data_IF_997591393698
#
_entry.id   IF_997591393698
#
_cell.length_a   1.000
_cell.length_b   1.000
_cell.length_c   1.000
_cell.angle_alpha   90.00
_cell.angle_beta   90.00
_cell.angle_gamma   90.00
#
_symmetry.space_group_name_H-M   'P 1'
#
loop_
_entity.id
_entity.type
_entity.pdbx_description
1 polymer ?
#
# COMPACT_ATOMS: atom_id res chain seq x y z
N UNK A 1 17.77 -26.42 18.44
CA UNK A 1 15.96 -26.69 18.75
C UNK A 1 15.43 -25.01 18.36
N UNK A 2 14.72 -24.46 17.62
CA UNK A 2 14.24 -23.83 17.10
C UNK A 2 13.12 -22.78 18.33
N UNK A 3 13.60 -22.00 18.77
CA UNK A 3 12.80 -20.77 19.75
C UNK A 3 11.67 -20.15 19.22
N UNK A 4 10.24 -20.63 19.37
CA UNK A 4 8.96 -20.00 18.95
C UNK A 4 8.74 -18.46 19.81
N UNK A 5 8.57 -17.58 18.73
CA UNK A 5 8.23 -16.34 19.61
C UNK A 5 6.51 -16.71 19.92
N UNK A 6 5.63 -17.58 19.23
CA UNK A 6 4.74 -17.78 20.03
C UNK A 6 4.28 -18.74 21.09
N UNK A 7 5.54 -19.25 21.24
CA UNK A 7 5.96 -19.97 22.59
C UNK A 7 5.79 -19.21 23.73
N UNK A 8 7.02 -18.01 23.51
CA UNK A 8 7.32 -17.48 24.63
C UNK A 8 5.72 -16.69 24.90
N UNK A 9 5.03 -16.30 24.12
CA UNK A 9 3.79 -15.23 24.51
C UNK A 9 3.18 -16.24 25.69
N UNK A 10 2.45 -17.35 25.01
CA UNK A 10 1.90 -18.44 25.83
C UNK A 10 2.43 -18.57 27.61
N UNK A 11 1.71 -18.04 28.35
CA UNK A 11 2.34 -17.65 30.17
C UNK A 11 2.39 -19.27 30.24
N UNK A 12 1.69 -20.50 30.18
CA UNK A 12 1.47 -21.53 30.31
C UNK A 12 2.67 -22.25 30.12
N UNK A 13 2.70 -21.92 28.95
CA UNK A 13 4.01 -22.72 28.05
C UNK A 13 5.58 -22.40 28.50
N UNK A 14 5.37 -20.94 28.93
CA UNK A 14 6.29 -20.14 29.31
C UNK A 14 7.25 -20.92 30.75
N UNK A 15 5.86 -20.51 31.69
CA UNK A 15 5.95 -21.28 32.99
C UNK A 15 6.68 -23.17 32.95
N UNK A 16 5.61 -23.65 31.94
CA UNK A 16 6.31 -24.54 31.90
C UNK A 16 7.95 -25.62 31.49
N UNK A 17 8.63 -24.41 30.70
CA UNK A 17 9.94 -24.23 30.11
C UNK A 17 10.55 -23.78 31.50
N UNK A 18 10.18 -23.16 32.19
CA UNK A 18 10.84 -22.25 33.35
C UNK A 18 10.88 -23.06 34.65
N UNK A 19 10.10 -24.33 34.68
CA UNK A 19 9.51 -25.15 36.07
C UNK A 19 10.99 -25.29 36.56
N UNK A 20 12.00 -25.78 36.11
CA UNK A 20 13.28 -26.22 36.74
C UNK A 20 14.26 -25.39 36.58
N UNK A 21 13.91 -24.28 36.39
CA UNK A 21 15.07 -23.28 36.58
C UNK A 21 15.03 -22.59 37.70
N UNK A 22 16.22 -21.97 37.55
CA UNK A 22 16.67 -21.48 38.72
C UNK A 22 16.67 -19.98 39.34
N UNK A 23 16.30 -18.90 40.10
CA UNK A 23 15.73 -17.40 40.21
C UNK A 23 16.46 -16.54 39.71
N UNK A 24 17.88 -16.97 39.95
CA UNK A 24 19.00 -16.38 39.39
C UNK A 24 18.86 -16.39 37.77
N UNK A 25 18.51 -17.75 36.99
CA UNK A 25 18.96 -17.70 35.60
C UNK A 25 17.65 -16.81 35.20
N UNK A 26 16.23 -17.09 35.76
CA UNK A 26 14.96 -15.97 35.48
C UNK A 26 15.08 -14.55 35.54
N UNK A 27 16.09 -14.33 36.53
CA UNK A 27 16.38 -12.76 36.32
C UNK A 27 17.82 -12.73 35.29
N UNK A 28 18.27 -13.29 34.98
CA UNK A 28 19.70 -13.25 33.45
C UNK A 28 18.35 -13.07 32.36
N UNK A 29 17.01 -14.01 32.38
CA UNK A 29 16.44 -13.92 31.21
C UNK A 29 15.48 -12.84 31.15
N UNK A 30 15.30 -12.32 32.21
CA UNK A 30 14.34 -10.98 32.27
C UNK A 30 15.27 -9.67 31.68
N UNK A 31 16.51 -9.70 32.75
CA UNK A 31 17.59 -8.68 32.16
C UNK A 31 18.00 -8.43 30.85
N UNK A 32 18.05 -9.94 29.83
CA UNK A 32 18.15 -9.92 28.11
C UNK A 32 17.03 -9.65 27.13
N UNK A 33 15.63 -9.85 28.03
CA UNK A 33 14.72 -9.15 27.39
C UNK A 33 14.28 -8.18 27.43
N UNK A 34 14.98 -7.47 28.15
CA UNK A 34 14.89 -5.97 28.78
C UNK A 34 15.49 -4.82 27.77
N UNK A 35 16.83 -5.44 27.64
CA UNK A 35 17.62 -5.01 26.41
C UNK A 35 17.22 -5.00 25.06
N UNK A 36 16.63 -6.23 24.87
CA UNK A 36 15.73 -6.63 23.58
C UNK A 36 14.95 -6.02 23.05
N UNK A 37 14.08 -5.58 24.14
CA UNK A 37 12.52 -4.68 24.17
C UNK A 37 13.41 -3.49 23.92
N UNK A 38 14.42 -2.48 24.69
CA UNK A 38 14.94 -1.13 24.68
C UNK A 38 15.85 -0.87 23.03
N UNK A 39 16.29 -2.23 22.61
CA UNK A 39 17.21 -2.23 21.35
C UNK A 39 15.66 -1.92 19.88
N UNK A 40 14.95 -3.21 20.80
CA UNK A 40 13.60 -2.95 19.27
C UNK A 40 13.01 -1.69 19.32
N UNK A 41 13.26 -0.53 20.74
CA UNK A 41 12.41 0.58 20.66
C UNK A 41 13.10 1.60 20.08
N UNK A 42 14.54 1.55 20.31
CA UNK A 42 15.19 2.78 19.60
C UNK A 42 15.01 2.67 18.04
N UNK A 43 15.42 1.18 17.94
CA UNK A 43 15.27 1.09 16.76
C UNK A 43 13.75 1.46 15.61
N UNK A 44 12.94 1.10 16.10
CA UNK A 44 11.67 1.46 15.77
C UNK A 44 11.42 3.37 16.21
N UNK A 45 11.85 3.87 17.06
CA UNK A 45 12.17 5.15 17.44
C UNK A 45 13.24 6.09 16.02
N UNK A 46 13.85 5.47 15.31
CA UNK A 46 14.85 5.68 14.62
C UNK A 46 14.23 5.45 13.38
N UNK A 47 13.31 4.80 13.19
CA UNK A 47 12.75 4.32 11.76
C UNK A 47 11.58 5.21 12.04
N UNK A 48 10.87 5.81 12.73
CA UNK A 48 10.04 6.48 13.12
C UNK A 48 10.25 7.98 12.30
N UNK A 49 11.73 8.50 13.26
CA UNK A 49 12.20 9.76 13.10
C UNK A 49 12.86 10.10 11.73
N UNK A 50 13.54 9.28 10.98
CA UNK A 50 13.67 9.30 9.46
C UNK A 50 12.67 9.42 9.01
N UNK A 51 11.40 8.65 9.15
CA UNK A 51 10.28 9.13 8.03
C UNK A 51 9.54 10.01 8.51
N UNK A 52 9.50 11.12 10.18
CA UNK A 52 8.92 12.34 10.36
C UNK A 52 9.72 13.26 9.63
N UNK A 53 11.19 13.12 9.64
CA UNK A 53 12.42 14.07 9.20
C UNK A 53 12.00 14.48 7.49
N UNK A 54 11.45 13.42 6.85
CA UNK A 54 11.66 13.03 5.57
C UNK A 54 10.21 13.79 4.91
N UNK A 55 9.04 13.52 6.14
CA UNK A 55 7.44 14.14 6.09
C UNK A 55 7.83 15.66 5.91
N UNK A 56 8.26 15.83 7.35
CA UNK A 56 8.65 17.56 7.35
C UNK A 56 9.61 17.96 6.23
N UNK A 57 10.83 17.75 5.72
CA UNK A 57 11.65 18.24 4.65
C UNK A 57 10.76 18.27 3.55
N UNK A 58 9.65 17.24 3.24
CA UNK A 58 9.01 17.15 1.80
C UNK A 58 7.73 18.23 2.29
N UNK A 59 7.50 18.34 3.15
CA UNK A 59 6.02 19.23 3.72
C UNK A 59 6.76 20.73 3.54
N UNK A 60 7.52 21.38 4.07
CA UNK A 60 8.39 22.11 4.05
C UNK A 60 8.77 22.74 2.65
N UNK A 61 9.29 22.24 1.67
CA UNK A 61 9.49 21.93 0.20
C UNK A 61 8.12 22.19 -0.25
N UNK A 62 7.06 21.67 0.00
CA UNK A 62 5.90 22.01 -0.57
C UNK A 62 5.11 23.17 -0.45
N UNK A 63 5.66 23.81 0.96
CA UNK A 63 4.68 24.81 1.38
C UNK A 63 5.76 25.78 0.66
N UNK A 64 7.00 26.04 0.24
CA UNK A 64 7.97 26.82 -0.35
C UNK A 64 7.16 26.98 -1.97
N UNK A 65 6.94 26.15 -2.18
CA UNK A 65 6.32 25.83 -3.68
C UNK A 65 5.45 26.33 -4.19
N UNK A 66 4.29 26.28 -3.17
CA UNK A 66 2.95 26.92 -3.18
C UNK A 66 3.37 28.39 -2.91
N UNK A 67 4.07 28.90 -2.16
CA UNK A 67 4.28 30.29 -2.25
C UNK A 67 4.95 31.18 -3.20
N UNK A 68 5.25 30.43 -3.81
CA UNK A 68 6.43 30.57 -5.40
C UNK A 68 5.63 30.57 -6.22
N UNK A 69 4.08 30.45 -6.18
CA UNK A 69 3.21 30.07 -7.25
C UNK A 69 3.50 28.96 -8.01
N UNK A 70 4.34 27.66 -7.79
CA UNK A 70 5.06 26.68 -8.86
C UNK A 70 4.28 25.25 -8.63
N UNK A 71 3.54 25.55 -9.64
CA UNK A 71 2.75 24.00 -9.37
C UNK A 71 3.89 22.51 -9.46
N UNK A 72 3.25 21.58 -8.20
CA UNK A 72 4.43 20.60 -8.55
C UNK A 72 4.64 20.01 -9.97
N UNK A 73 3.68 19.86 -10.79
CA UNK A 73 3.79 20.02 -12.41
C UNK A 73 5.00 20.47 -12.84
N UNK A 74 5.25 21.75 -12.73
CA UNK A 74 6.27 22.86 -12.91
C UNK A 74 7.47 22.02 -12.32
N UNK A 75 7.08 21.68 -11.05
CA UNK A 75 8.66 21.08 -10.59
C UNK A 75 9.32 20.46 -10.85
N UNK A 76 8.59 19.34 -11.21
CA UNK A 76 8.61 18.21 -11.70
C UNK A 76 9.33 18.34 -13.46
N UNK A 77 8.21 18.85 -13.90
CA UNK A 77 9.30 19.18 -15.49
C UNK A 77 10.63 20.04 -15.44
N UNK A 78 10.74 20.82 -14.70
CA UNK A 78 12.09 21.55 -14.67
C UNK A 78 13.30 20.71 -13.81
N UNK A 79 13.11 19.57 -12.81
CA UNK A 79 13.73 18.85 -12.23
C UNK A 79 14.21 17.32 -13.31
N UNK A 80 13.60 17.31 -14.36
CA UNK A 80 13.70 16.30 -15.75
C UNK A 80 13.03 14.38 -15.16
N UNK A 81 12.32 15.03 -13.72
CA UNK A 81 11.34 14.10 -13.52
C UNK A 81 10.33 13.49 -14.45
N UNK A 82 9.87 13.13 -15.37
CA UNK A 82 8.73 12.39 -15.82
C UNK A 82 8.06 11.18 -14.94
N UNK A 83 6.55 11.97 -14.51
CA UNK A 83 5.26 11.10 -13.90
C UNK A 83 5.15 10.10 -15.02
N UNK A 84 5.76 8.71 -15.13
CA UNK A 84 5.25 7.75 -16.17
C UNK A 84 3.32 7.42 -14.88
N UNK A 85 2.63 8.60 -15.60
CA UNK A 85 1.07 8.47 -15.34
C UNK A 85 1.07 7.03 -15.95
N UNK A 86 0.77 6.27 -14.64
CA UNK A 86 0.55 4.85 -15.21
C UNK A 86 -1.21 4.88 -15.86
N UNK A 87 -0.89 4.66 -17.25
CA UNK A 87 -2.33 4.73 -17.98
C UNK A 87 -2.85 3.42 -18.24
N UNK A 88 -4.08 4.25 -17.24
CA UNK A 88 -4.61 3.01 -16.81
C UNK A 88 -5.50 1.87 -18.00
N UNK A 89 -5.32 0.80 -18.42
CA UNK A 89 -5.44 0.15 -19.22
C UNK A 89 -7.19 -0.16 -19.52
N UNK A 90 -7.87 0.13 -20.36
CA UNK A 90 -8.96 0.31 -20.80
C UNK A 90 -9.46 -1.47 -20.78
N UNK A 91 -10.49 -1.64 -20.01
CA UNK A 91 -10.95 -2.92 -19.87
C UNK A 91 -11.87 -3.73 -20.68
N UNK A 92 -12.74 -2.42 -21.08
CA UNK A 92 -14.31 -3.30 -21.74
C UNK A 92 -13.74 -2.03 -22.87
N UNK A 93 -14.60 -2.38 -23.81
CA UNK A 93 -15.04 -1.66 -25.09
C UNK A 93 -16.11 -1.99 -25.76
N UNK A 94 -17.19 -0.80 -25.82
CA UNK A 94 -18.78 -1.19 -26.42
C UNK A 94 -18.72 -0.32 -27.34
N UNK A 95 -20.35 -0.71 -28.63
CA UNK A 95 -20.84 0.59 -29.11
C UNK A 95 -21.88 1.17 -29.03
N UNK A 96 -21.87 2.38 -28.56
CA UNK A 96 -23.29 3.06 -27.66
C UNK A 96 -24.37 3.13 -29.18
N UNK A 97 -25.39 3.36 -28.57
CA UNK A 97 -26.55 3.56 -29.34
C UNK A 97 -26.68 4.46 -30.17
N UNK A 98 -25.91 5.32 -30.10
CA UNK A 98 -25.49 6.18 -31.21
C UNK A 98 -24.54 6.30 -32.13
N UNK A 99 -24.10 4.65 -32.22
CA UNK A 99 -22.98 4.30 -33.11
C UNK A 99 -21.83 4.39 -32.77
N UNK A 100 -21.75 5.29 -31.43
CA UNK A 100 -19.63 5.92 -31.13
C UNK A 100 -19.66 4.55 -30.16
N UNK A 101 -17.98 4.25 -30.78
CA UNK A 101 -17.33 3.49 -29.86
C UNK A 101 -16.91 3.87 -28.39
N UNK A 102 -16.97 3.26 -26.97
CA UNK A 102 -16.73 3.76 -26.05
C UNK A 102 -16.20 3.11 -25.26
N UNK A 103 -14.98 3.07 -24.59
CA UNK A 103 -13.75 2.50 -23.52
C UNK A 103 -13.95 2.34 -22.34
N UNK A 104 -13.88 1.45 -21.65
CA UNK A 104 -14.09 1.88 -20.13
C UNK A 104 -13.10 0.78 -19.25
N UNK A 105 -12.31 1.63 -18.64
CA UNK A 105 -11.37 0.83 -17.77
C UNK A 105 -11.15 -0.21 -16.41
N UNK A 106 -13.28 -0.15 -16.58
CA UNK A 106 -13.41 -0.84 -15.38
C UNK A 106 -13.60 -0.51 -13.75
N UNK A 107 -13.15 0.78 -13.54
CA UNK A 107 -13.08 1.53 -12.18
C UNK A 107 -14.20 2.23 -12.39
N UNK A 108 -14.59 2.23 -10.43
CA UNK A 108 -16.42 2.91 -10.57
C UNK A 108 -17.57 2.21 -10.97
N UNK A 109 -18.25 3.19 -11.24
CA UNK A 109 -19.81 2.26 -11.50
C UNK A 109 -19.66 2.78 -12.94
N UNK A 110 -20.89 1.14 -13.24
CA UNK A 110 -20.90 0.66 -14.61
C UNK A 110 -21.27 2.26 -15.40
N UNK A 111 -20.82 2.39 -16.48
CA UNK A 111 -21.31 3.30 -17.51
C UNK A 111 -22.91 2.86 -17.72
N UNK A 112 -23.65 4.12 -17.55
CA UNK A 112 -25.07 4.09 -18.15
C UNK A 112 -25.62 3.22 -19.25
N UNK A 113 -24.93 3.46 -20.79
CA UNK A 113 -24.92 3.48 -22.00
C UNK A 113 -24.03 1.70 -21.77
N UNK A 114 -23.24 1.23 -20.93
CA UNK A 114 -22.83 -0.22 -21.35
C UNK A 114 -24.07 -0.83 -20.62
N UNK A 115 -24.56 -0.08 -19.21
CA UNK A 115 -26.12 -1.58 -19.09
C UNK A 115 -27.34 -1.11 -19.75
N UNK A 116 -27.14 -0.44 -20.35
CA UNK A 116 -28.38 -0.05 -21.59
C UNK A 116 -28.26 -1.51 -22.26
N UNK A 117 -27.17 -1.13 -22.84
CA UNK A 117 -27.23 -2.56 -23.96
C UNK A 117 -26.56 -3.81 -23.39
N UNK A 118 -26.69 -3.91 -22.29
CA UNK A 118 -26.88 -5.16 -21.58
C UNK A 118 -28.17 -5.83 -21.28
N UNK A 119 -28.64 -4.68 -20.85
CA UNK A 119 -30.42 -4.67 -20.89
C UNK A 119 -30.89 -5.13 -22.28
N UNK A 120 -30.85 -4.37 -23.61
CA UNK A 120 -31.21 -4.78 -24.33
C UNK A 120 -31.06 -6.32 -25.20
N UNK A 121 -29.68 -6.62 -25.22
CA UNK A 121 -28.97 -7.70 -26.08
C UNK A 121 -28.53 -8.91 -24.69
N UNK A 122 -29.37 -8.69 -23.72
CA UNK A 122 -29.56 -9.74 -22.49
C UNK A 122 -27.62 -10.78 -22.07
N UNK A 123 -26.65 -9.21 -22.58
CA UNK A 123 -24.89 -9.90 -22.46
C UNK A 123 -24.86 -9.39 -21.16
N UNK A 124 -23.93 -9.82 -20.69
CA UNK A 124 -23.18 -9.72 -19.58
C UNK A 124 -21.60 -8.90 -20.05
N UNK A 125 -21.19 -7.94 -18.82
CA UNK A 125 -20.20 -7.43 -18.77
C UNK A 125 -18.98 -7.79 -19.39
N UNK A 126 -18.74 -9.14 -19.11
CA UNK A 126 -17.64 -10.43 -20.01
C UNK A 126 -17.25 -10.14 -21.21
N UNK A 127 -18.63 -9.98 -21.89
CA UNK A 127 -19.05 -10.03 -23.21
C UNK A 127 -18.07 -8.73 -24.27
N UNK A 128 -18.03 -7.82 -23.43
CA UNK A 128 -17.18 -6.27 -23.88
C UNK A 128 -15.78 -6.41 -23.37
N UNK A 129 -15.36 -7.10 -22.60
CA UNK A 129 -14.06 -7.40 -22.12
C UNK A 129 -13.29 -7.31 -23.72
N UNK A 130 -12.06 -6.49 -23.79
CA UNK A 130 -10.73 -6.40 -24.54
C UNK A 130 -10.02 -7.68 -23.76
N UNK A 131 -9.65 -8.27 -24.87
CA UNK A 131 -8.67 -9.46 -24.68
C UNK A 131 -7.20 -9.03 -24.14
N UNK A 132 -6.46 -9.30 -23.69
CA UNK A 132 -5.10 -8.68 -23.00
C UNK A 132 -4.05 -8.68 -24.37
N UNK A 133 -4.32 -9.37 -25.16
CA UNK A 133 -3.70 -8.56 -26.63
C UNK A 133 -3.71 -7.68 -27.55
N UNK A 134 -4.89 -6.62 -27.42
CA UNK A 134 -5.34 -5.84 -28.08
C UNK A 134 -5.23 -4.31 -26.88
N UNK A 135 -4.83 -4.59 -25.48
CA UNK A 135 -4.42 -3.66 -24.38
C UNK A 135 -3.12 -3.28 -24.52
N UNK A 136 -2.20 -2.75 -25.71
CA UNK A 136 -0.91 -2.41 -26.02
C UNK A 136 -0.87 -0.80 -26.30
#
# INVERSE_FOLDING_TARGET
MTLKFKELKNPRLLAAALRDANPDDIQIIIDHLTAIKEEIATRLAQENSRDKELKEKVTAMVNELKESNITIEDFMHYAGLTVKKRKMKMRYRYVGMDGITYEWTGQGRTPKQLLQIMQRDGTTKADYRISDEEAQ
#
